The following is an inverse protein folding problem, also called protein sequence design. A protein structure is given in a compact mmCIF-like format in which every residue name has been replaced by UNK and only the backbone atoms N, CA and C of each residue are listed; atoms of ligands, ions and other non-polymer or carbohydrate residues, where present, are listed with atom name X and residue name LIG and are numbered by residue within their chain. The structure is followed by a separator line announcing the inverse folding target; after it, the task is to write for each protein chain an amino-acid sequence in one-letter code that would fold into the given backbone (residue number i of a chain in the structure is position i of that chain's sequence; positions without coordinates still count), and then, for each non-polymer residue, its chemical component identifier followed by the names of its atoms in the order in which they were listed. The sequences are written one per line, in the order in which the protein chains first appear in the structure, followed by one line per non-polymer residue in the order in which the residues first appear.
data_IF_246436552698
#
_entry.id   IF_246436552698
#
_cell.length_a   1.000
_cell.length_b   1.000
_cell.length_c   1.000
_cell.angle_alpha   90.00
_cell.angle_beta   90.00
_cell.angle_gamma   90.00
#
_symmetry.space_group_name_H-M   'P 1'
#
loop_
_entity.id
_entity.type
_entity.pdbx_description
1 polymer ?
#
# COMPACT_ATOMS: atom_id res chain seq x y z
N UNK A 1 -15.28 23.40 10.63
CA UNK A 1 -13.64 23.20 10.47
C UNK A 1 -13.11 22.21 9.78
N UNK A 2 -12.05 23.01 9.14
CA UNK A 2 -11.00 22.18 8.82
C UNK A 2 -10.28 20.96 9.19
N UNK A 3 -10.84 19.54 9.17
CA UNK A 3 -10.39 18.35 9.91
C UNK A 3 -8.85 17.92 9.19
N UNK A 4 -8.02 18.31 10.22
CA UNK A 4 -6.53 18.15 9.56
C UNK A 4 -6.31 16.80 9.93
N UNK A 5 -6.49 15.69 8.42
CA UNK A 5 -6.68 14.62 8.91
C UNK A 5 -4.52 14.20 8.52
N UNK A 6 -4.25 14.04 9.60
CA UNK A 6 -3.06 13.22 9.59
C UNK A 6 -2.48 12.21 9.56
N UNK A 7 -2.66 12.12 8.11
CA UNK A 7 -2.08 10.86 7.21
C UNK A 7 -1.19 9.73 7.42
N UNK A 8 -0.68 10.25 8.74
CA UNK A 8 0.76 9.34 9.33
C UNK A 8 0.74 9.07 10.87
N UNK A 9 -0.38 8.03 11.34
CA UNK A 9 -0.19 8.27 12.74
C UNK A 9 1.16 7.96 13.12
N UNK A 10 1.71 7.82 14.24
CA UNK A 10 2.58 8.54 14.97
C UNK A 10 3.52 7.13 15.33
N UNK A 11 2.79 5.81 14.50
CA UNK A 11 3.81 4.43 14.30
C UNK A 11 4.87 4.60 13.34
N UNK A 12 6.02 4.90 13.44
CA UNK A 12 7.22 4.74 13.18
C UNK A 12 6.99 2.94 13.15
N UNK A 13 6.47 2.29 12.69
CA UNK A 13 6.55 0.92 12.57
C UNK A 13 7.66 0.85 11.97
N UNK A 14 8.85 0.15 12.12
CA UNK A 14 9.50 -0.75 11.43
C UNK A 14 9.10 -1.64 10.08
N UNK A 15 9.45 -1.14 8.86
CA UNK A 15 8.93 -2.19 8.39
C UNK A 15 8.57 -3.42 8.28
N UNK A 16 9.59 -4.38 8.62
CA UNK A 16 9.61 -5.77 8.89
C UNK A 16 8.51 -5.89 10.26
N UNK A 17 8.24 -5.27 11.05
CA UNK A 17 6.95 -5.09 11.82
C UNK A 17 5.60 -5.35 10.97
N UNK A 18 5.30 -4.01 9.94
CA UNK A 18 4.22 -4.04 9.18
C UNK A 18 4.09 -5.55 8.37
N UNK A 19 4.90 -5.94 7.68
CA UNK A 19 5.68 -7.28 6.96
C UNK A 19 5.02 -8.31 8.15
N UNK A 20 5.69 -8.39 9.03
CA UNK A 20 4.49 -9.69 10.15
C UNK A 20 3.94 -9.61 10.62
N UNK A 21 2.63 -8.40 10.62
CA UNK A 21 1.68 -8.76 10.53
C UNK A 21 1.08 -8.55 8.89
N UNK A 22 1.54 -8.79 8.38
CA UNK A 22 0.81 -9.12 6.78
C UNK A 22 1.07 -10.52 6.53
N UNK A 23 1.81 -11.46 7.20
CA UNK A 23 2.07 -12.97 7.25
C UNK A 23 1.14 -13.48 6.91
N UNK A 24 0.81 -14.52 5.95
CA UNK A 24 -0.33 -15.44 5.60
C UNK A 24 -1.63 -14.74 5.42
N UNK A 25 -2.06 -13.99 5.32
CA UNK A 25 -3.07 -13.13 5.26
C UNK A 25 -3.58 -13.13 3.49
N UNK A 26 -2.62 -12.98 2.69
CA UNK A 26 -2.83 -12.59 0.93
C UNK A 26 -2.08 -13.51 0.37
N UNK A 27 -3.14 -14.08 -0.56
CA UNK A 27 -2.85 -14.78 -1.87
C UNK A 27 -1.51 -14.36 -2.48
N UNK A 28 -1.66 -13.31 -2.49
CA UNK A 28 -0.74 -12.51 -3.63
C UNK A 28 -0.30 -10.98 -3.10
N UNK A 29 0.57 -10.69 -3.11
CA UNK A 29 1.37 -9.44 -2.73
C UNK A 29 1.96 -7.83 -3.41
N UNK A 30 1.35 -6.68 -3.76
CA UNK A 30 2.47 -6.13 -4.56
C UNK A 30 3.02 -5.04 -3.28
N UNK A 31 3.98 -5.25 -3.14
CA UNK A 31 5.27 -4.42 -2.26
C UNK A 31 5.49 -2.79 -3.13
N UNK A 32 4.95 -1.92 -2.32
CA UNK A 32 5.75 -0.78 -3.58
C UNK A 32 6.37 -0.20 -1.78
N UNK A 33 7.54 0.11 -1.80
CA UNK A 33 8.86 0.65 -0.84
C UNK A 33 9.69 1.54 -1.33
N UNK A 34 10.44 1.84 -0.55
CA UNK A 34 11.48 2.77 -0.46
C UNK A 34 12.76 1.95 -0.36
N UNK A 35 13.97 1.39 -1.01
CA UNK A 35 15.10 1.23 -0.39
C UNK A 35 15.89 1.89 0.32
N UNK A 36 17.04 1.48 1.08
CA UNK A 36 17.72 1.71 1.91
C UNK A 36 18.95 3.12 1.20
N UNK A 37 18.74 3.22 -0.37
CA UNK A 37 19.25 4.27 -1.08
C UNK A 37 18.59 5.19 -1.27
N UNK A 38 16.83 5.32 -1.10
CA UNK A 38 15.82 6.25 -0.99
C UNK A 38 15.37 5.88 -2.69
N UNK A 39 15.77 5.29 -3.19
CA UNK A 39 14.65 4.81 -4.63
C UNK A 39 13.79 4.09 -4.57
N UNK A 40 12.80 4.48 -4.97
CA UNK A 40 11.07 3.68 -5.11
C UNK A 40 11.21 2.82 -5.84
N UNK A 41 10.67 1.68 -5.83
CA UNK A 41 10.46 0.46 -5.86
C UNK A 41 9.61 -0.22 -5.86
N UNK A 42 8.40 -0.97 -6.71
CA UNK A 42 7.50 -1.95 -6.69
C UNK A 42 8.29 -3.59 -6.60
N UNK A 43 8.04 -4.01 -5.66
CA UNK A 43 8.16 -5.83 -6.31
C UNK A 43 6.61 -6.19 -5.76
N UNK A 44 6.83 -7.41 -6.92
CA UNK A 44 5.22 -8.80 -6.73
C UNK A 44 5.94 -10.04 -6.32
N UNK A 45 4.73 -10.91 -5.76
CA UNK A 45 4.93 -12.28 -5.68
C UNK A 45 5.12 -13.33 -6.67
N UNK A 46 4.80 -12.15 -8.12
CA UNK A 46 4.43 -13.00 -9.39
C UNK A 46 5.55 -11.98 -10.50
N UNK A 47 5.66 -12.46 -11.67
CA UNK A 47 6.56 -12.14 -12.78
C UNK A 47 5.77 -10.86 -13.54
N UNK A 48 4.88 -10.10 -12.49
CA UNK A 48 4.78 -9.01 -13.30
C UNK A 48 5.63 -8.01 -14.02
N UNK A 49 4.84 -7.83 -15.49
CA UNK A 49 5.12 -6.65 -16.44
C UNK A 49 5.00 -5.20 -15.67
N UNK A 50 5.87 -4.28 -15.93
CA UNK A 50 5.76 -3.13 -15.77
C UNK A 50 4.15 -2.19 -15.92
N UNK A 51 3.57 -3.03 -16.69
CA UNK A 51 2.30 -2.37 -17.30
C UNK A 51 1.32 -3.19 -16.06
N UNK A 52 1.63 -4.07 -15.40
CA UNK A 52 0.49 -4.55 -14.60
C UNK A 52 0.81 -4.32 -13.22
N UNK A 53 2.40 -3.51 -13.11
CA UNK A 53 2.39 -2.84 -11.97
C UNK A 53 1.63 -1.28 -11.51
N UNK A 54 1.49 -0.95 -12.81
CA UNK A 54 0.84 0.54 -13.10
C UNK A 54 -0.74 -0.41 -12.54
N UNK A 55 -1.07 -1.22 -13.47
CA UNK A 55 -2.52 -1.32 -13.13
C UNK A 55 -2.75 -1.71 -11.42
N UNK A 56 -2.32 -2.10 -11.29
CA UNK A 56 -2.29 -2.85 -9.84
C UNK A 56 -2.53 -1.26 -9.00
N UNK A 57 -1.22 -0.48 -9.11
CA UNK A 57 -1.58 0.71 -8.30
C UNK A 57 -3.03 1.85 -8.66
N UNK A 58 -3.64 1.33 -9.79
CA UNK A 58 -4.77 1.86 -10.44
C UNK A 58 -5.25 1.72 -9.47
N UNK A 59 -5.77 0.15 -9.70
CA UNK A 59 -6.99 -0.38 -8.60
C UNK A 59 -6.89 -0.55 -7.38
N UNK A 60 -5.48 -0.48 -6.91
CA UNK A 60 -5.62 0.14 -5.34
C UNK A 60 -5.87 1.56 -5.08
N UNK A 61 -5.70 3.02 -5.96
CA UNK A 61 -6.40 3.61 -5.92
C UNK A 61 -7.83 4.01 -6.06
N UNK A 62 -8.48 3.51 -6.83
CA UNK A 62 -9.61 3.36 -7.35
C UNK A 62 -10.39 2.94 -5.63
N UNK A 63 -10.02 1.41 -5.38
CA UNK A 63 -10.38 0.85 -3.92
C UNK A 63 -10.36 1.88 -2.96
N UNK A 64 -9.34 2.60 -3.02
CA UNK A 64 -9.14 3.00 -1.54
C UNK A 64 -10.28 4.62 -1.42
N UNK A 65 -10.13 5.11 -2.94
CA UNK A 65 -10.69 6.69 -2.83
C UNK A 65 -12.90 5.88 -3.36
N UNK A 66 -13.19 4.70 -3.00
CA UNK A 66 -14.21 4.20 -3.65
C UNK A 66 -14.79 3.37 -2.29
N UNK A 67 -13.63 3.18 -1.46
CA UNK A 67 -13.53 2.19 -0.24
C UNK A 67 -14.53 3.12 1.21
N UNK A 68 -13.29 4.54 0.95
CA UNK A 68 -13.69 5.69 1.67
C UNK A 68 -14.66 6.20 1.93
N UNK A 69 -16.04 6.04 0.30
CA UNK A 69 -17.23 6.32 0.34
C UNK A 69 -18.59 5.71 0.74
N UNK A 70 -18.12 4.27 1.39
CA UNK A 70 -19.22 3.29 1.67
C UNK A 70 -18.99 3.39 3.60
N UNK A 71 -18.24 4.18 4.08
CA UNK A 71 -18.34 3.97 5.75
C UNK A 71 -18.78 5.08 5.96
N UNK A 72 -19.82 6.23 5.64
CA UNK A 72 -20.87 6.74 5.96
C UNK A 72 -22.25 6.71 5.10
N UNK A 73 -22.39 5.23 6.05
CA UNK A 73 -24.17 5.04 5.46
C UNK A 73 -24.29 4.34 7.15
#
# INVERSE_FOLDING_TARGET
MNKVVNLFPEVKSDPDSLLEHAKDQYKEVLVIGWDKNGSLSARCTSNFKTEEMVYMIELFKHNLLTSTVMEET
#
